data_IF_583532490402
#
_entry.id   IF_583532490402
#
_cell.length_a   1.000
_cell.length_b   1.000
_cell.length_c   1.000
_cell.angle_alpha   90.00
_cell.angle_beta   90.00
_cell.angle_gamma   90.00
#
_symmetry.space_group_name_H-M   'P 1'
#
loop_
_entity.id
_entity.type
_entity.pdbx_description
1 polymer ?
#
# COMPACT_ATOMS: atom_id res chain seq x y z
N UNK A 1 -16.66 -1.96 -0.32
CA UNK A 1 -14.96 -0.95 -0.18
C UNK A 1 -14.18 -1.59 -0.58
N UNK A 2 -12.78 -0.98 -0.89
CA UNK A 2 -11.56 -1.35 -1.38
C UNK A 2 -11.25 -1.59 0.27
N UNK A 3 -10.57 -2.77 0.32
CA UNK A 3 -9.39 -3.04 1.47
C UNK A 3 -7.83 -2.57 1.26
N UNK A 4 -7.75 -1.74 1.28
CA UNK A 4 -5.56 -1.39 1.42
C UNK A 4 -5.33 -1.50 2.66
N UNK A 5 -4.07 -2.33 2.74
CA UNK A 5 -3.06 -2.86 3.29
C UNK A 5 -1.79 -1.85 3.17
N UNK A 6 -0.76 -1.69 4.34
CA UNK A 6 0.32 -1.21 3.24
C UNK A 6 1.58 -1.26 4.75
N UNK A 7 2.13 -1.64 4.69
CA UNK A 7 3.85 -2.03 4.79
C UNK A 7 4.48 -0.94 5.35
N UNK A 8 4.94 -0.28 6.20
CA UNK A 8 5.13 0.75 6.82
C UNK A 8 6.23 1.01 7.62
N UNK A 9 6.66 2.05 8.13
CA UNK A 9 7.41 2.17 9.49
C UNK A 9 7.41 3.91 9.65
N UNK A 10 7.97 4.22 11.06
CA UNK A 10 7.43 5.33 11.56
C UNK A 10 7.63 6.19 10.83
N UNK A 11 8.99 6.76 10.21
CA UNK A 11 9.39 7.84 9.46
C UNK A 11 9.48 7.22 7.82
N UNK A 12 8.52 7.47 7.26
CA UNK A 12 8.50 7.33 6.09
C UNK A 12 7.65 8.31 5.07
N UNK A 13 8.24 8.93 4.39
CA UNK A 13 8.05 10.08 3.78
C UNK A 13 6.63 9.75 2.15
N UNK A 14 7.52 8.77 1.72
CA UNK A 14 6.91 7.79 0.68
C UNK A 14 5.61 7.13 1.34
N UNK A 15 5.63 6.73 2.43
CA UNK A 15 4.29 5.84 2.86
C UNK A 15 3.32 7.25 3.46
N UNK A 16 3.60 8.15 3.97
CA UNK A 16 2.72 9.65 4.11
C UNK A 16 2.14 9.60 2.86
N UNK A 17 2.89 10.39 1.60
CA UNK A 17 2.12 10.34 0.08
C UNK A 17 1.39 9.19 -0.16
N UNK A 18 1.45 7.94 0.10
CA UNK A 18 1.03 6.77 -0.64
C UNK A 18 -0.02 7.03 0.33
N UNK A 19 -0.27 6.89 1.59
CA UNK A 19 -1.35 7.70 2.06
C UNK A 19 -2.30 8.60 1.89
N UNK A 20 -1.57 9.67 1.61
CA UNK A 20 -2.17 11.06 0.83
C UNK A 20 -2.70 11.18 -0.03
N UNK A 21 -2.06 10.15 -1.17
CA UNK A 21 -2.82 10.16 -2.51
C UNK A 21 -4.36 8.88 -2.03
N UNK A 22 -4.01 7.83 -1.50
CA UNK A 22 -5.01 6.99 -1.43
C UNK A 22 -6.49 7.75 -0.47
N UNK A 23 -6.48 8.53 0.32
CA UNK A 23 -7.19 9.68 0.82
C UNK A 23 -8.03 10.57 0.01
N UNK A 24 -6.95 10.91 -0.68
CA UNK A 24 -7.63 11.72 -1.82
C UNK A 24 -8.39 10.84 -2.91
N UNK A 25 -8.10 9.44 -3.18
CA UNK A 25 -9.41 8.57 -3.80
C UNK A 25 -10.68 8.15 -2.82
N UNK A 26 -10.87 8.44 -1.86
CA UNK A 26 -11.55 8.36 -1.11
C UNK A 26 -11.39 7.23 0.13
N UNK A 27 -10.01 6.53 -0.19
CA UNK A 27 -9.86 5.28 1.08
C UNK A 27 -9.99 6.11 2.48
N UNK A 28 -11.00 5.45 3.47
CA UNK A 28 -11.00 6.18 4.79
C UNK A 28 -10.08 5.01 5.77
N UNK A 29 -10.06 4.23 5.48
CA UNK A 29 -9.61 3.16 6.31
C UNK A 29 -7.83 2.74 5.50
N UNK A 30 -6.82 2.27 6.00
CA UNK A 30 -5.48 2.06 5.65
C UNK A 30 -5.00 1.14 6.91
N UNK A 31 -4.94 -0.66 6.76
CA UNK A 31 -4.64 -1.31 7.78
C UNK A 31 -2.89 -1.01 7.38
N UNK A 32 -2.69 -0.53 8.32
CA UNK A 32 -1.00 -0.65 8.42
C UNK A 32 -0.10 -1.12 9.23
N UNK A 33 0.81 -1.65 8.27
CA UNK A 33 1.78 -3.41 8.88
C UNK A 33 2.99 -2.40 9.82
N UNK A 34 3.95 -2.17 11.01
CA UNK A 34 4.80 -1.69 10.82
C UNK A 34 5.53 -2.53 10.98
N UNK A 35 6.31 -2.52 10.32
CA UNK A 35 7.97 -3.50 9.98
C UNK A 35 8.84 -3.27 10.81
N UNK A 36 8.93 -1.65 11.30
CA UNK A 36 10.21 -1.58 12.54
C UNK A 36 9.69 -2.13 13.54
N UNK A 37 8.65 -2.62 13.91
CA UNK A 37 8.61 -2.86 15.50
C UNK A 37 8.89 -4.17 15.73
N UNK A 38 8.48 -4.64 14.74
CA UNK A 38 8.74 -6.47 15.01
C UNK A 38 9.91 -6.81 13.76
N UNK A 39 10.74 -7.44 13.78
CA UNK A 39 11.47 -7.81 12.69
C UNK A 39 10.98 -9.05 11.76
N UNK A 40 10.50 -9.91 12.16
CA UNK A 40 9.77 -10.92 11.48
C UNK A 40 8.59 -10.42 10.72
N UNK A 41 8.52 -9.21 10.62
CA UNK A 41 6.94 -8.83 9.80
C UNK A 41 8.02 -8.03 8.43
N UNK A 42 9.13 -7.63 8.82
CA UNK A 42 10.09 -7.12 7.60
C UNK A 42 10.28 -8.43 6.78
N UNK A 43 10.92 -9.34 7.54
CA UNK A 43 10.89 -10.69 6.49
C UNK A 43 9.68 -11.20 6.12
N UNK A 44 8.92 -11.40 6.46
CA UNK A 44 7.63 -11.54 6.19
C UNK A 44 7.11 -10.68 4.88
N UNK A 45 7.25 -9.17 4.75
CA UNK A 45 7.16 -8.77 3.45
C UNK A 45 7.97 -8.90 2.60
N UNK A 46 9.48 -9.10 2.69
CA UNK A 46 10.45 -9.43 1.93
C UNK A 46 9.82 -10.76 1.13
N UNK A 47 9.69 -12.00 1.68
CA UNK A 47 9.05 -13.36 1.00
C UNK A 47 7.66 -12.65 0.46
N UNK A 48 6.62 -11.78 0.65
CA UNK A 48 5.61 -12.25 0.15
C UNK A 48 5.95 -10.93 -0.89
N UNK A 49 6.43 -9.67 -1.23
CA UNK A 49 6.43 -8.55 -2.02
C UNK A 49 7.67 -9.17 -2.95
N UNK A 50 8.79 -9.66 -2.22
CA UNK A 50 10.21 -9.56 -3.26
C UNK A 50 10.49 -8.57 -3.24
N UNK A 51 10.32 -7.91 -2.34
CA UNK A 51 11.23 -6.11 -2.05
C UNK A 51 11.43 -5.75 -0.53
N UNK A 52 12.29 -5.44 -0.35
CA UNK A 52 13.08 -4.79 1.15
C UNK A 52 12.48 -2.86 1.61
N UNK A 53 11.85 -2.32 0.49
CA UNK A 53 11.57 -1.26 0.53
C UNK A 53 9.49 -1.13 1.25
N UNK A 54 9.68 0.29 1.93
CA UNK A 54 8.43 0.78 2.14
C UNK A 54 8.09 1.57 1.63
N UNK A 55 6.40 1.90 1.04
CA UNK A 55 5.61 1.29 1.89
C UNK A 55 5.53 -0.09 0.53
N UNK A 56 4.85 -1.06 0.94
CA UNK A 56 4.34 -2.04 -0.05
C UNK A 56 3.07 -1.66 0.24
N UNK A 57 2.04 -1.72 -0.74
CA UNK A 57 0.68 -1.49 -0.97
C UNK A 57 0.34 -3.01 -1.45
N UNK A 58 -1.24 -2.92 -1.22
CA UNK A 58 -1.92 -3.86 -1.79
C UNK A 58 -3.68 -3.55 -1.50
N UNK A 59 -3.98 -3.73 -2.53
CA UNK A 59 -5.38 -3.49 -2.74
C UNK A 59 -6.25 -4.39 -3.23
N UNK A 60 -7.47 -4.76 -2.23
CA UNK A 60 -7.89 -6.36 -2.33
C UNK A 60 -6.85 -7.35 -2.68
N UNK A 61 -5.89 -7.78 -2.16
CA UNK A 61 -4.94 -8.61 -2.46
C UNK A 61 -4.18 -8.36 -3.29
N UNK A 62 -4.42 -7.45 -4.30
CA UNK A 62 -3.26 -7.16 -5.47
C UNK A 62 -2.17 -6.41 -4.83
N UNK A 63 -1.32 -6.94 -4.88
CA UNK A 63 0.35 -6.23 -4.34
C UNK A 63 0.46 -5.12 -5.84
N UNK A 64 0.21 -3.63 -5.49
CA UNK A 64 0.61 -2.61 -6.31
C UNK A 64 2.01 -2.00 -6.22
N UNK A 65 2.45 -2.63 -5.00
CA UNK A 65 3.88 -1.97 -4.86
C UNK A 65 4.20 -0.83 -4.00
N UNK A 66 4.88 0.15 -4.21
CA UNK A 66 5.76 1.15 -3.78
C UNK A 66 4.77 2.34 -3.65
N UNK A 67 5.21 3.78 -3.43
CA UNK A 67 4.47 4.65 -3.72
C UNK A 67 4.58 4.93 -5.44
N UNK A 68 5.69 5.21 -5.46
CA UNK A 68 5.96 5.43 -7.24
C UNK A 68 5.03 4.38 -8.10
N UNK A 69 5.01 3.05 -8.16
CA UNK A 69 4.37 2.30 -8.50
C UNK A 69 2.26 2.25 -8.43
N UNK A 70 2.15 3.03 -7.11
CA UNK A 70 0.55 3.40 -7.41
C UNK A 70 0.49 4.92 -7.74
N UNK A 71 1.38 5.67 -7.85
CA UNK A 71 1.43 6.87 -8.83
C UNK A 71 1.28 6.60 -10.38
N UNK A 72 1.81 5.82 -10.64
CA UNK A 72 1.66 5.35 -11.92
C UNK A 72 0.53 4.67 -12.36
N UNK A 73 0.03 3.95 -11.65
CA UNK A 73 -1.04 3.34 -11.78
C UNK A 73 -2.51 4.03 -11.71
N UNK A 74 -2.33 5.41 -10.57
CA UNK A 74 -3.12 6.36 -10.55
C UNK A 74 -3.52 7.15 -11.82
N UNK A 75 -2.08 7.43 -12.74
CA UNK A 75 -2.31 8.16 -13.87
C UNK A 75 -2.34 7.40 -14.86
N UNK A 76 -2.38 5.97 -15.26
CA UNK A 76 -3.08 4.70 -15.98
C UNK A 76 -4.87 5.04 -15.73
N UNK A 77 -5.13 5.34 -14.99
CA UNK A 77 -6.56 5.34 -14.40
C UNK A 77 -6.45 4.26 -14.01
N UNK A 78 -5.86 3.01 -13.73
CA UNK A 78 -6.23 1.69 -13.11
C UNK A 78 -6.30 2.22 -11.67
N UNK A 79 -5.92 3.03 -11.15
CA UNK A 79 -5.78 3.00 -9.04
C UNK A 79 -7.69 3.02 -9.17
N UNK A 80 -8.41 4.15 -9.94
CA UNK A 80 -9.68 3.78 -9.34
C UNK A 80 -10.66 2.79 -10.02
N UNK A 81 -10.34 2.04 -10.93
CA UNK A 81 -10.98 0.75 -11.36
C UNK A 81 -10.25 -0.01 -9.85
N UNK A 82 -8.86 -0.36 -9.42
CA UNK A 82 -8.92 -1.25 -8.28
C UNK A 82 -9.72 -1.10 -7.41
N UNK A 83 -9.95 0.36 -6.96
CA UNK A 83 -10.49 0.55 -5.81
C UNK A 83 -12.11 0.71 -5.78
N UNK A 84 -12.82 1.06 -7.11
CA UNK A 84 -13.99 0.66 -7.21
C UNK A 84 -14.70 -0.92 -7.07
N UNK A 85 -13.90 -1.89 -6.69
CA UNK A 85 -13.89 -3.34 -6.51
C UNK A 85 -14.00 -3.46 -5.42
N UNK A 86 -14.91 -4.80 -5.01
CA UNK A 86 -15.20 -4.96 -3.41
C UNK A 86 -14.40 -6.60 -3.66
N UNK A 87 -13.91 -6.61 -2.23
CA UNK A 87 -12.98 -7.94 -2.15
C UNK A 87 -14.05 -9.17 -2.25
N UNK A 88 -15.14 -8.88 -2.11
CA UNK A 88 -15.98 -10.17 -2.19
C UNK A 88 -17.21 -9.73 -2.93
#
# INVERSE_FOLDING_TARGET
MAKVLMYCTAVCPYCVRAEQLLKRKGVQEIEKIRIDLQPELRVAMMEKTGRRTVPQIYINGTHVGGYDDLASLDQAGGLDELLSKSEF
#
